data_IF_316006763818
#
_entry.id   IF_316006763818
#
_cell.length_a   1.000
_cell.length_b   1.000
_cell.length_c   1.000
_cell.angle_alpha   90.00
_cell.angle_beta   90.00
_cell.angle_gamma   90.00
#
_symmetry.space_group_name_H-M   'P 1'
#
loop_
_entity.id
_entity.type
_entity.pdbx_description
1 polymer ?
#
# COMPACT_ATOMS: atom_id res chain seq x y z
N UNK A 1 6.30 25.79 -31.87
CA UNK A 1 5.45 24.49 -32.48
C UNK A 1 5.59 23.55 -30.99
N UNK A 2 4.11 23.56 -30.43
CA UNK A 2 3.57 22.98 -29.06
C UNK A 2 3.16 21.49 -29.34
N UNK A 3 4.19 20.98 -28.78
CA UNK A 3 4.02 19.03 -29.06
C UNK A 3 3.18 18.85 -27.51
N UNK A 4 2.22 18.00 -27.88
CA UNK A 4 0.95 17.83 -26.30
C UNK A 4 1.64 16.82 -25.63
N UNK A 5 1.71 17.16 -24.92
CA UNK A 5 2.47 15.86 -23.25
C UNK A 5 0.61 15.06 -23.30
N UNK A 6 1.13 13.77 -23.54
CA UNK A 6 -0.04 12.49 -23.27
C UNK A 6 0.38 12.35 -21.42
N UNK A 7 -1.24 12.90 -20.98
CA UNK A 7 -1.20 12.56 -19.50
C UNK A 7 -1.91 11.27 -19.44
N UNK A 8 -0.98 10.03 -19.04
CA UNK A 8 -1.39 8.83 -19.02
C UNK A 8 0.09 8.72 -17.05
N UNK A 9 -1.26 8.62 -16.38
CA UNK A 9 -0.84 8.67 -14.65
C UNK A 9 -1.08 7.50 -14.42
N UNK A 10 0.18 5.93 -15.15
CA UNK A 10 0.46 4.61 -14.53
C UNK A 10 0.40 5.45 -13.31
N UNK A 11 -0.58 4.44 -12.71
CA UNK A 11 -0.07 4.44 -11.21
C UNK A 11 1.05 2.96 -11.20
N UNK A 12 1.79 3.08 -10.70
CA UNK A 12 2.54 2.13 -10.32
C UNK A 12 2.56 1.63 -9.36
N UNK A 13 1.53 0.73 -9.18
CA UNK A 13 1.45 -0.24 -7.76
C UNK A 13 2.59 -0.26 -7.11
N UNK A 14 2.49 -0.60 -5.64
CA UNK A 14 3.88 -0.55 -4.83
C UNK A 14 4.09 -2.22 -4.85
N UNK A 15 4.42 -2.52 -6.10
CA UNK A 15 4.84 -4.15 -5.80
C UNK A 15 6.64 -4.09 -5.66
N UNK A 16 7.50 -2.69 -5.48
CA UNK A 16 8.58 -2.71 -5.56
C UNK A 16 8.77 -2.09 -4.97
N UNK A 17 9.07 -1.73 -3.69
CA UNK A 17 9.91 -1.00 -2.72
C UNK A 17 10.92 -2.13 -2.10
N UNK A 18 12.33 -2.95 -2.82
CA UNK A 18 13.09 -3.50 -2.02
C UNK A 18 13.86 -2.56 -1.03
N UNK A 19 14.10 -3.18 0.12
CA UNK A 19 15.02 -3.51 1.43
C UNK A 19 16.34 -1.71 1.26
N UNK A 20 16.19 -0.89 2.23
CA UNK A 20 17.03 -0.53 2.70
C UNK A 20 18.06 -0.94 3.62
N UNK A 21 19.24 -1.31 2.89
CA UNK A 21 20.47 -2.05 4.60
C UNK A 21 20.97 -0.35 4.29
N UNK A 22 21.65 -0.53 5.58
CA UNK A 22 22.52 0.66 6.00
C UNK A 22 23.76 0.33 6.19
N UNK A 23 25.15 0.83 5.15
CA UNK A 23 26.33 0.40 5.53
C UNK A 23 26.51 0.70 6.87
N UNK A 24 26.67 0.65 7.55
CA UNK A 24 27.89 1.39 8.62
C UNK A 24 29.16 1.11 9.09
N UNK A 25 29.83 2.05 8.22
CA UNK A 25 31.46 2.00 8.41
C UNK A 25 31.57 3.33 8.85
N UNK A 26 32.12 3.15 10.13
CA UNK A 26 33.14 4.02 10.44
C UNK A 26 33.20 5.32 10.40
N UNK A 27 32.23 6.31 10.71
CA UNK A 27 32.68 7.67 11.07
C UNK A 27 32.16 8.44 12.05
N UNK A 28 32.87 8.69 13.10
CA UNK A 28 32.95 9.91 14.39
C UNK A 28 32.22 10.95 13.91
N UNK A 29 31.20 11.38 14.61
CA UNK A 29 30.60 13.19 14.40
C UNK A 29 29.87 13.58 12.98
N UNK A 30 28.63 13.17 13.69
CA UNK A 30 27.10 14.36 14.06
C UNK A 30 25.95 13.17 14.33
N UNK A 31 25.42 13.47 15.41
CA UNK A 31 24.75 13.02 15.81
C UNK A 31 23.09 14.07 15.06
N UNK A 32 22.34 13.04 14.09
CA UNK A 32 21.09 14.04 13.28
C UNK A 32 20.75 12.44 13.18
N UNK A 33 19.25 12.75 13.81
CA UNK A 33 18.47 11.33 13.85
C UNK A 33 17.43 11.78 12.43
N UNK A 34 17.17 10.72 11.56
CA UNK A 34 16.98 11.09 9.82
C UNK A 34 15.63 11.65 10.52
N UNK A 35 14.50 11.10 11.63
CA UNK A 35 13.60 11.17 12.70
C UNK A 35 13.27 12.72 12.44
N UNK A 36 14.29 13.13 13.21
CA UNK A 36 14.55 14.55 13.33
C UNK A 36 14.08 15.26 11.81
N UNK A 37 14.96 14.93 11.17
CA UNK A 37 14.51 15.57 9.29
C UNK A 37 13.05 15.54 9.37
N UNK A 38 12.38 14.34 9.04
CA UNK A 38 11.00 14.11 9.08
C UNK A 38 10.44 15.09 9.40
N UNK A 39 10.57 14.82 10.97
CA UNK A 39 9.83 15.73 12.00
C UNK A 39 9.82 16.89 12.09
N UNK A 40 10.81 17.31 11.77
CA UNK A 40 11.27 19.08 11.37
C UNK A 40 10.73 19.74 10.31
N UNK A 41 10.72 18.66 9.21
CA UNK A 41 9.95 19.01 7.56
C UNK A 41 8.53 19.11 8.47
N UNK A 42 8.42 18.21 8.93
CA UNK A 42 6.41 18.22 9.59
C UNK A 42 5.94 19.33 10.15
N UNK A 43 7.16 19.60 11.42
CA UNK A 43 7.26 20.76 12.23
C UNK A 43 7.33 22.14 11.46
N UNK A 44 8.31 21.99 10.48
CA UNK A 44 8.31 23.58 9.40
C UNK A 44 6.85 23.40 8.19
N UNK A 45 6.28 22.41 8.57
CA UNK A 45 5.06 22.54 7.98
C UNK A 45 4.23 22.52 8.74
N UNK A 46 4.21 22.35 10.34
CA UNK A 46 3.28 22.50 11.11
C UNK A 46 3.36 24.02 12.15
N UNK A 47 4.81 24.84 12.29
CA UNK A 47 5.17 25.41 12.76
C UNK A 47 6.39 26.64 12.37
N UNK A 48 5.25 27.33 11.45
CA UNK A 48 6.04 28.87 11.05
C UNK A 48 5.57 29.90 11.59
N UNK A 49 6.29 30.29 12.71
CA UNK A 49 5.21 31.50 13.38
C UNK A 49 5.24 32.70 12.10
N UNK A 50 3.78 32.41 12.35
CA UNK A 50 3.55 33.74 11.04
C UNK A 50 2.38 33.14 9.87
N UNK A 51 2.59 31.79 10.11
CA UNK A 51 1.36 31.26 8.75
C UNK A 51 0.15 31.84 9.34
N UNK A 52 -0.31 32.30 7.79
CA UNK A 52 -1.64 32.93 8.20
C UNK A 52 -2.68 31.78 7.34
N UNK A 53 -3.91 31.99 7.72
CA UNK A 53 -4.62 30.50 7.11
C UNK A 53 -4.58 30.61 5.83
N UNK A 54 -4.48 31.14 5.41
CA UNK A 54 -4.12 31.06 3.71
C UNK A 54 -2.95 30.18 3.00
N UNK A 55 -1.76 30.00 3.86
CA UNK A 55 -0.59 29.39 3.36
C UNK A 55 -0.64 27.80 3.97
N UNK A 56 -1.08 27.55 4.90
CA UNK A 56 -1.75 26.10 5.58
C UNK A 56 -2.47 25.34 4.57
N UNK A 57 -3.59 26.02 3.98
CA UNK A 57 -4.13 25.40 2.77
C UNK A 57 -3.60 25.49 1.73
N UNK A 58 -2.51 26.71 1.22
CA UNK A 58 -1.62 25.93 -0.03
C UNK A 58 -0.50 24.48 0.13
N UNK A 59 -0.51 24.28 1.52
CA UNK A 59 0.68 23.34 1.76
C UNK A 59 -0.29 21.67 1.80
N UNK A 60 -1.29 21.88 2.32
CA UNK A 60 -2.39 20.64 2.31
C UNK A 60 -3.29 20.58 1.10
N UNK A 61 -3.53 21.46 0.21
CA UNK A 61 -3.20 21.67 -1.10
C UNK A 61 -2.51 21.09 -2.46
N UNK A 62 -1.30 21.35 -1.70
CA UNK A 62 0.01 20.41 -2.56
C UNK A 62 0.26 18.96 -2.25
N UNK A 63 -0.05 18.48 -1.24
CA UNK A 63 -0.05 17.19 -0.90
C UNK A 63 -1.74 16.59 -2.00
N UNK A 64 -2.70 17.13 -1.49
CA UNK A 64 -3.70 16.92 -2.39
C UNK A 64 -3.62 16.88 -4.14
N UNK A 65 -3.12 18.07 -4.55
CA UNK A 65 -2.48 17.56 -5.80
C UNK A 65 -1.67 17.23 -6.39
N UNK A 66 -0.69 16.54 -5.92
CA UNK A 66 0.40 15.20 -6.39
C UNK A 66 -0.05 13.74 -5.48
N UNK A 67 -0.88 13.73 -5.04
CA UNK A 67 -1.80 12.48 -4.35
C UNK A 67 -0.22 11.84 -3.52
N UNK A 68 -0.85 10.76 -2.81
CA UNK A 68 0.25 10.30 -1.91
C UNK A 68 1.60 9.60 -2.32
N UNK A 69 1.12 8.86 -4.02
CA UNK A 69 2.66 8.75 -4.56
C UNK A 69 3.73 9.71 -4.88
N UNK A 70 3.15 11.07 -5.57
CA UNK A 70 3.99 12.13 -5.27
C UNK A 70 4.48 12.44 -4.13
N UNK A 71 4.25 12.45 -2.54
CA UNK A 71 5.00 12.54 -1.44
C UNK A 71 6.04 11.47 -1.32
N UNK A 72 5.63 10.00 -1.79
CA UNK A 72 6.57 9.20 -1.52
C UNK A 72 7.84 9.29 -2.43
N UNK A 73 7.37 9.82 -3.61
CA UNK A 73 8.55 10.10 -4.72
C UNK A 73 9.18 11.55 -4.23
N UNK A 74 8.69 12.38 -3.52
CA UNK A 74 9.46 13.25 -3.01
C UNK A 74 10.56 12.98 -2.38
N UNK A 75 10.01 11.90 -1.22
CA UNK A 75 10.69 11.78 0.39
C UNK A 75 11.83 10.99 -0.47
N UNK A 76 11.65 9.63 -1.33
CA UNK A 76 12.33 8.73 -2.15
C UNK A 76 14.03 9.93 -2.34
N UNK A 77 13.49 10.70 -3.42
CA UNK A 77 14.58 12.11 -4.16
C UNK A 77 15.29 12.84 -2.67
N UNK A 78 14.76 12.43 -1.77
CA UNK A 78 15.43 13.52 -0.90
C UNK A 78 16.64 12.59 -0.07
N UNK A 79 16.67 11.59 -0.36
CA UNK A 79 17.38 10.35 0.21
C UNK A 79 18.80 10.53 -0.27
N UNK A 80 20.04 11.46 -0.39
CA UNK A 80 21.00 11.42 -0.45
C UNK A 80 21.91 10.02 -0.12
N UNK A 81 21.94 9.77 1.16
CA UNK A 81 22.70 8.63 1.10
C UNK A 81 21.96 7.25 0.89
N UNK A 82 21.07 7.08 0.23
CA UNK A 82 20.45 5.85 -0.01
C UNK A 82 20.04 5.41 -1.43
N UNK A 83 21.02 4.73 -1.68
CA UNK A 83 20.57 3.58 -2.72
C UNK A 83 19.09 2.92 -3.34
N UNK A 84 18.68 3.58 -3.45
CA UNK A 84 17.23 3.06 -4.17
C UNK A 84 17.69 2.40 -5.63
N UNK A 85 16.75 1.20 -5.49
CA UNK A 85 16.93 0.27 -6.50
C UNK A 85 15.50 -0.47 -7.26
N UNK A 86 15.35 0.38 -8.23
CA UNK A 86 13.77 -0.17 -8.86
C UNK A 86 14.30 -1.37 -9.77
N UNK A 87 12.86 -2.12 -10.66
CA UNK A 87 12.95 -3.04 -11.37
C UNK A 87 14.20 -4.32 -10.54
N UNK A 88 14.45 -4.52 -9.24
CA UNK A 88 15.37 -5.12 -8.60
C UNK A 88 14.44 -6.30 -8.25
N UNK A 89 14.94 -7.29 -8.43
CA UNK A 89 13.83 -9.13 -8.24
C UNK A 89 14.89 -9.96 -6.99
N UNK A 90 14.83 -9.81 -6.00
CA UNK A 90 15.60 -10.21 -5.27
C UNK A 90 15.33 -12.19 -5.34
N UNK A 91 16.20 -12.82 -5.50
CA UNK A 91 16.25 -14.71 -5.86
C UNK A 91 16.48 -15.54 -4.83
N UNK A 92 17.46 -14.52 -3.87
CA UNK A 92 18.02 -15.29 -2.40
C UNK A 92 18.36 -14.13 -1.37
N UNK A 93 18.01 -15.01 -0.15
CA UNK A 93 18.51 -14.11 1.28
C UNK A 93 19.38 -15.28 1.96
N UNK A 94 20.12 -14.63 2.12
CA UNK A 94 21.21 -15.74 3.06
C UNK A 94 21.50 -14.52 4.51
N UNK A 95 21.53 -15.71 5.55
CA UNK A 95 21.62 -14.61 6.94
C UNK A 95 22.43 -15.75 7.57
N UNK A 96 23.71 -14.87 8.51
CA UNK A 96 24.56 -15.31 9.94
C UNK A 96 24.10 -14.92 10.89
N UNK A 97 24.77 -15.18 11.68
CA UNK A 97 25.01 -14.16 12.92
C UNK A 97 25.69 -12.82 12.67
N UNK A 98 26.59 -12.64 11.65
CA UNK A 98 27.37 -11.55 11.56
C UNK A 98 26.89 -10.94 10.14
N UNK A 99 26.21 -11.25 9.48
CA UNK A 99 26.56 -11.09 7.69
C UNK A 99 24.75 -11.04 7.34
N UNK A 100 24.20 -10.51 6.09
CA UNK A 100 23.32 -10.73 5.16
C UNK A 100 23.98 -10.55 3.81
N UNK A 101 23.38 -11.57 3.39
CA UNK A 101 23.93 -11.95 2.15
C UNK A 101 22.46 -11.70 1.17
N UNK A 102 22.32 -10.84 0.09
CA UNK A 102 21.34 -10.57 -0.22
C UNK A 102 21.67 -10.19 -2.24
N UNK A 103 20.56 -11.98 -2.74
CA UNK A 103 21.03 -12.03 -4.46
C UNK A 103 19.75 -11.58 -4.99
N UNK A 104 20.42 -10.87 -6.22
CA UNK A 104 18.82 -10.01 -7.35
C UNK A 104 19.32 -9.76 -8.46
N UNK A 105 18.37 -10.07 -9.26
CA UNK A 105 18.11 -9.87 -10.73
C UNK A 105 17.64 -8.36 -10.88
N UNK A 106 18.62 -7.85 -12.11
CA UNK A 106 18.57 -6.35 -12.30
C UNK A 106 18.84 -5.96 -13.58
N UNK A 107 17.64 -5.91 -14.49
CA UNK A 107 18.08 -5.27 -16.38
C UNK A 107 18.70 -6.69 -16.58
N UNK A 108 18.18 -8.37 -16.22
CA UNK A 108 18.55 -9.64 -17.07
C UNK A 108 19.97 -9.77 -16.13
N UNK A 109 20.69 -9.26 -15.41
CA UNK A 109 22.16 -9.16 -14.75
C UNK A 109 21.85 -9.98 -13.36
N UNK A 110 22.46 -10.68 -12.80
CA UNK A 110 22.65 -11.19 -11.24
C UNK A 110 23.33 -10.33 -10.56
N UNK A 111 23.19 -10.00 -9.38
CA UNK A 111 24.00 -8.93 -8.39
C UNK A 111 24.50 -9.46 -7.26
N UNK A 112 24.76 -9.55 -6.26
CA UNK A 112 25.49 -10.00 -5.22
C UNK A 112 25.89 -8.82 -3.70
N UNK A 113 25.52 -8.68 -3.11
CA UNK A 113 25.47 -7.90 -1.67
C UNK A 113 25.65 -8.11 -0.74
N UNK A 114 26.58 -7.57 0.11
CA UNK A 114 26.54 -8.33 1.69
C UNK A 114 26.79 -6.98 2.15
N UNK A 115 25.36 -7.27 3.62
CA UNK A 115 25.03 -6.11 4.72
C UNK A 115 25.29 -6.64 5.67
N UNK A 116 25.25 -6.07 6.80
CA UNK A 116 25.65 -6.19 8.35
C UNK A 116 24.05 -6.88 8.93
N UNK A 117 23.14 -5.89 8.44
CA UNK A 117 21.98 -5.84 8.62
C UNK A 117 21.31 -5.73 7.81
N UNK A 118 19.83 -6.21 7.89
CA UNK A 118 18.27 -5.90 7.08
C UNK A 118 17.13 -5.45 7.25
N UNK A 119 16.68 -4.90 7.16
CA UNK A 119 15.35 -4.71 7.47
C UNK A 119 13.95 -5.11 6.31
N UNK A 120 13.25 -5.82 6.72
CA UNK A 120 12.22 -6.57 5.43
C UNK A 120 10.78 -5.68 5.96
N UNK A 121 10.07 -4.88 5.33
CA UNK A 121 8.97 -4.01 5.41
C UNK A 121 8.11 -4.58 4.07
N UNK A 122 8.48 -5.51 3.30
CA UNK A 122 7.08 -6.48 2.40
C UNK A 122 6.40 -7.06 3.37
N UNK A 123 5.18 -7.32 2.86
CA UNK A 123 4.07 -8.60 3.55
C UNK A 123 4.79 -9.85 3.78
N UNK A 124 5.32 -9.75 5.36
CA UNK A 124 6.13 -11.32 5.63
C UNK A 124 5.24 -12.46 5.90
N UNK A 125 4.46 -12.92 4.71
CA UNK A 125 3.66 -13.80 4.28
C UNK A 125 5.01 -14.92 4.30
N UNK A 126 4.41 -16.55 4.38
CA UNK A 126 5.79 -16.93 3.89
C UNK A 126 5.32 -17.45 2.53
N UNK A 127 4.64 -17.26 1.66
CA UNK A 127 4.90 -17.34 0.43
C UNK A 127 5.51 -15.95 0.16
N UNK A 128 5.42 -14.95 0.37
CA UNK A 128 6.41 -14.06 -0.42
C UNK A 128 7.81 -14.17 0.45
N UNK A 129 8.26 -15.29 1.70
CA UNK A 129 9.62 -15.49 2.02
C UNK A 129 10.55 -16.45 0.95
N UNK A 130 9.41 -17.42 1.15
CA UNK A 130 10.23 -18.53 0.60
C UNK A 130 10.78 -18.31 -1.28
N UNK A 131 9.05 -17.07 -1.84
CA UNK A 131 9.37 -17.12 -3.64
C UNK A 131 10.95 -16.39 -3.26
N UNK A 132 11.37 -15.59 -1.92
CA UNK A 132 12.43 -15.23 -2.49
C UNK A 132 13.94 -16.24 -1.77
N UNK A 133 13.46 -16.78 -1.76
CA UNK A 133 14.64 -18.19 -1.04
C UNK A 133 15.02 -18.04 0.36
N UNK A 134 14.40 -17.21 1.59
CA UNK A 134 15.11 -16.73 2.47
C UNK A 134 15.30 -17.71 3.25
N UNK A 135 16.34 -17.91 4.07
CA UNK A 135 16.76 -18.73 5.56
C UNK A 135 16.22 -18.73 6.23
N UNK A 136 14.65 -19.44 5.72
CA UNK A 136 13.69 -19.38 7.67
C UNK A 136 14.75 -20.14 8.55
N UNK A 137 13.96 -20.04 9.34
CA UNK A 137 13.98 -20.65 10.56
C UNK A 137 12.99 -21.63 11.08
N UNK A 138 13.16 -22.82 12.11
CA UNK A 138 11.81 -23.21 12.08
C UNK A 138 10.89 -22.22 12.86
N UNK A 139 11.34 -21.44 13.66
CA UNK A 139 10.05 -20.52 14.41
C UNK A 139 9.97 -19.07 13.67
N UNK A 140 10.34 -18.99 12.65
CA UNK A 140 10.18 -17.80 11.40
C UNK A 140 8.95 -18.33 10.66
N UNK A 141 9.33 -19.87 10.08
CA UNK A 141 8.24 -20.85 9.89
C UNK A 141 6.66 -20.74 10.48
N UNK A 142 7.11 -21.70 11.55
CA UNK A 142 6.05 -21.78 12.37
C UNK A 142 5.54 -20.00 12.88
N UNK A 143 5.59 -18.75 12.56
CA UNK A 143 5.04 -17.78 13.02
C UNK A 143 4.49 -17.28 11.50
N UNK A 144 5.32 -16.94 10.31
CA UNK A 144 4.99 -16.22 8.75
C UNK A 144 3.83 -17.22 8.02
N UNK A 145 3.59 -18.80 8.93
CA UNK A 145 2.85 -19.34 8.39
C UNK A 145 0.84 -18.97 8.39
N UNK A 146 1.32 -18.59 9.60
CA UNK A 146 -0.21 -17.77 10.44
C UNK A 146 -0.36 -16.42 9.71
N UNK A 147 0.31 -16.06 8.99
CA UNK A 147 0.28 -14.56 8.15
C UNK A 147 -0.62 -14.67 7.35
N UNK A 148 -1.70 -13.40 6.86
CA UNK A 148 -2.68 -13.83 6.18
C UNK A 148 -2.80 -12.48 5.29
N UNK A 149 -3.37 -12.50 4.04
CA UNK A 149 -3.55 -10.84 3.57
C UNK A 149 -4.82 -10.65 3.10
N UNK A 150 -5.62 -9.81 2.83
CA UNK A 150 -6.94 -10.17 2.34
C UNK A 150 -6.69 -9.49 0.66
N UNK A 151 -7.64 -10.41 -0.40
CA UNK A 151 -7.75 -9.66 -1.72
C UNK A 151 -8.59 -8.59 -1.44
N UNK A 152 -7.32 -7.55 -1.72
CA UNK A 152 -8.32 -6.20 -2.21
C UNK A 152 -8.10 -5.18 -3.54
N UNK A 153 -8.96 -4.84 -3.97
CA UNK A 153 -9.34 -4.36 -5.56
C UNK A 153 -10.02 -2.91 -5.86
N UNK A 154 -8.83 -1.80 -6.50
CA UNK A 154 -9.15 -1.26 -6.47
C UNK A 154 -9.59 -1.23 -8.42
N UNK A 155 -10.67 -0.71 -8.69
CA UNK A 155 -11.03 -0.34 -10.20
C UNK A 155 -11.65 0.94 -10.01
N UNK A 156 -11.04 1.43 -11.75
CA UNK A 156 -12.16 2.89 -12.19
C UNK A 156 -12.50 2.49 -13.20
N UNK A 157 -13.58 3.24 -13.42
CA UNK A 157 -14.62 3.49 -14.31
C UNK A 157 -15.54 4.41 -14.82
N UNK A 158 -16.22 4.30 -16.27
CA UNK A 158 -16.81 5.91 -16.33
C UNK A 158 -18.19 5.58 -15.56
N UNK A 159 -18.66 6.24 -14.47
CA UNK A 159 -20.41 5.95 -13.86
C UNK A 159 -20.87 6.98 -14.10
N UNK A 160 -22.48 6.92 -14.18
CA UNK A 160 -23.49 7.66 -14.76
C UNK A 160 -24.22 7.93 -13.21
N UNK A 161 -24.74 7.03 -12.46
CA UNK A 161 -25.60 6.69 -11.59
C UNK A 161 -25.09 7.26 -10.26
N UNK A 162 -24.09 8.16 -10.12
CA UNK A 162 -23.79 9.26 -9.16
C UNK A 162 -23.58 10.48 -9.72
N UNK A 163 -24.36 11.47 -9.28
CA UNK A 163 -25.17 12.62 -9.52
C UNK A 163 -24.55 13.71 -8.86
N UNK A 164 -24.71 13.40 -7.59
CA UNK A 164 -23.81 14.37 -6.58
C UNK A 164 -22.17 14.91 -6.74
N UNK A 165 -21.75 15.95 -6.72
CA UNK A 165 -20.36 17.06 -6.47
C UNK A 165 -19.22 16.17 -5.96
N UNK A 166 -18.62 15.27 -5.61
CA UNK A 166 -17.81 14.60 -4.34
C UNK A 166 -18.57 13.96 -3.72
N UNK A 167 -19.03 12.50 -4.23
CA UNK A 167 -19.88 11.61 -3.25
C UNK A 167 -18.86 10.63 -2.99
N UNK A 168 -18.53 10.44 -1.86
CA UNK A 168 -18.31 9.39 -0.84
C UNK A 168 -19.53 8.17 -0.48
N UNK A 169 -19.58 7.27 -1.71
CA UNK A 169 -21.14 6.18 -1.57
C UNK A 169 -20.44 4.68 -0.57
N UNK A 170 -20.79 4.95 0.44
CA UNK A 170 -20.57 3.55 0.91
C UNK A 170 -21.93 2.43 1.15
N UNK A 171 -21.46 1.50 0.59
CA UNK A 171 -22.51 0.79 -0.17
C UNK A 171 -22.91 -0.30 1.00
N UNK A 172 -23.48 0.20 1.93
CA UNK A 172 -23.68 -0.76 3.24
C UNK A 172 -25.31 -1.34 3.13
N UNK A 173 -25.71 -0.89 1.54
CA UNK A 173 -27.31 -0.55 0.90
C UNK A 173 -27.47 -1.74 -0.03
N UNK A 174 -28.31 -2.38 0.00
CA UNK A 174 -28.90 -3.51 -0.74
C UNK A 174 -29.61 -2.58 -2.04
N UNK A 175 -29.46 -2.98 -3.40
CA UNK A 175 -30.30 -2.54 -4.35
C UNK A 175 -31.99 -3.08 -3.92
N UNK A 176 -32.64 -2.63 -3.75
CA UNK A 176 -34.02 -2.95 -3.65
C UNK A 176 -34.70 -2.56 -2.38
N UNK A 177 -34.03 -1.80 -1.28
CA UNK A 177 -34.57 -1.38 -0.21
C UNK A 177 -35.92 -0.01 -0.92
N UNK A 178 -37.53 -0.50 -0.99
CA UNK A 178 -38.43 0.02 -0.75
C UNK A 178 -38.19 1.11 0.54
N UNK A 179 -38.84 2.31 -0.25
CA UNK A 179 -38.63 3.86 0.93
C UNK A 179 -38.90 3.46 2.26
N UNK A 180 -38.46 3.58 2.79
CA UNK A 180 -39.03 3.86 4.61
C UNK A 180 -37.90 3.61 5.65
N UNK A 181 -36.95 2.47 5.31
CA UNK A 181 -36.36 2.21 6.23
C UNK A 181 -34.67 1.49 5.59
N UNK A 182 -33.68 2.19 5.23
CA UNK A 182 -32.27 1.31 4.67
C UNK A 182 -31.85 0.31 5.57
N UNK A 183 -32.31 -0.70 5.09
CA UNK A 183 -31.55 -2.11 6.01
C UNK A 183 -30.41 -1.87 5.96
N UNK A 184 -29.30 -1.32 6.89
CA UNK A 184 -28.33 -1.91 7.02
C UNK A 184 -27.87 -3.01 7.14
N UNK A 185 -26.78 -3.40 5.78
CA UNK A 185 -26.17 -4.53 5.99
C UNK A 185 -25.15 -4.51 6.71
N UNK A 186 -25.19 -5.30 8.10
CA UNK A 186 -23.64 -5.30 8.80
C UNK A 186 -22.57 -5.84 7.91
N UNK A 187 -22.53 -6.58 7.23
CA UNK A 187 -21.50 -7.23 6.34
C UNK A 187 -21.88 -7.10 4.67
N UNK A 188 -21.00 -5.92 3.99
CA UNK A 188 -21.14 -6.08 2.75
C UNK A 188 -21.15 -7.77 1.92
N UNK A 189 -21.13 -7.85 1.16
CA UNK A 189 -21.49 -9.42 0.51
C UNK A 189 -19.40 -9.60 -0.18
N UNK A 190 -19.41 -10.71 0.08
CA UNK A 190 -18.02 -11.20 -0.21
C UNK A 190 -17.40 -10.75 -1.63
N UNK A 191 -16.38 -9.79 -1.96
CA UNK A 191 -15.88 -9.44 -3.68
C UNK A 191 -17.03 -8.98 -4.57
N UNK A 192 -18.22 -8.07 -3.72
CA UNK A 192 -18.59 -7.14 -4.35
C UNK A 192 -18.17 -5.92 -4.30
N UNK A 193 -18.34 -4.30 -4.74
CA UNK A 193 -18.30 -2.96 -4.60
C UNK A 193 -18.96 -2.81 -3.04
N UNK A 194 -17.78 -2.34 -2.06
CA UNK A 194 -18.36 -2.25 -0.73
C UNK A 194 -17.85 -0.23 -0.62
N UNK A 195 -17.65 0.24 -1.59
CA UNK A 195 -17.13 1.85 -1.70
C UNK A 195 -17.06 2.24 -2.98
N UNK A 196 -17.64 3.34 -3.48
CA UNK A 196 -17.51 3.91 -4.55
C UNK A 196 -17.15 5.30 -4.04
N UNK A 197 -15.93 5.95 -4.88
CA UNK A 197 -15.37 7.30 -5.03
C UNK A 197 -15.88 8.21 -5.64
N UNK A 198 -16.45 9.33 -5.59
CA UNK A 198 -16.89 9.50 -7.44
C UNK A 198 -16.41 10.86 -7.27
N UNK A 199 -14.91 11.25 -7.84
CA UNK A 199 -14.66 12.39 -7.56
C UNK A 199 -15.45 13.92 -8.73
N UNK A 200 -15.78 15.07 -7.85
CA UNK A 200 -16.51 15.76 -8.50
C UNK A 200 -16.11 16.53 -10.31
N UNK A 201 -15.28 15.55 -10.50
CA UNK A 201 -14.76 16.25 -12.13
C UNK A 201 -15.66 14.63 -13.23
N UNK A 202 -16.52 15.40 -13.97
CA UNK A 202 -17.05 14.82 -14.97
C UNK A 202 -16.58 14.71 -16.54
N UNK A 203 -15.05 14.74 -16.37
CA UNK A 203 -14.25 14.49 -17.53
C UNK A 203 -14.27 13.43 -18.48
N UNK A 204 -14.95 12.54 -18.55
CA UNK A 204 -15.31 11.31 -19.09
C UNK A 204 -16.60 11.54 -19.99
N UNK A 205 -16.87 11.94 -21.24
CA UNK A 205 -17.99 12.44 -21.87
C UNK A 205 -19.36 12.42 -20.61
N UNK A 206 -19.32 13.39 -19.58
CA UNK A 206 -20.49 14.04 -18.59
C UNK A 206 -20.29 13.06 -17.89
N UNK A 207 -19.46 11.53 -17.78
CA UNK A 207 -19.59 10.56 -16.67
C UNK A 207 -18.69 10.92 -15.92
N UNK A 208 -18.71 10.87 -14.02
CA UNK A 208 -17.42 10.86 -13.68
C UNK A 208 -16.98 9.05 -13.53
N UNK A 209 -15.23 9.66 -13.07
CA UNK A 209 -14.48 8.66 -12.90
C UNK A 209 -13.99 7.87 -11.84
N UNK A 210 -14.95 7.20 -11.41
CA UNK A 210 -15.47 6.55 -10.35
C UNK A 210 -14.59 5.41 -9.92
N UNK A 211 -13.68 5.79 -8.67
CA UNK A 211 -12.51 4.80 -7.93
C UNK A 211 -14.19 3.63 -7.24
N UNK A 212 -13.66 2.44 -7.42
CA UNK A 212 -14.58 1.09 -7.05
C UNK A 212 -13.64 0.23 -6.02
N UNK A 213 -13.93 -0.14 -4.93
CA UNK A 213 -13.21 -0.52 -3.88
C UNK A 213 -13.73 -2.51 -3.65
N UNK A 214 -13.35 -3.00 -4.04
CA UNK A 214 -14.05 -4.29 -3.50
C UNK A 214 -13.25 -4.88 -2.22
N UNK A 215 -13.35 -5.53 -1.54
CA UNK A 215 -12.93 -6.58 -0.84
C UNK A 215 -13.14 -7.70 -0.79
N UNK A 216 -12.40 -8.85 -0.67
CA UNK A 216 -12.63 -10.28 -0.42
C UNK A 216 -11.53 -11.43 0.84
N UNK A 217 -12.39 -11.98 1.31
CA UNK A 217 -11.62 -12.69 2.43
C UNK A 217 -11.03 -14.19 1.41
N UNK A 218 -11.62 -14.46 0.35
CA UNK A 218 -10.85 -15.41 -0.45
C UNK A 218 -9.97 -14.99 -1.46
N UNK A 219 -9.14 -15.62 -1.81
CA UNK A 219 -8.52 -15.71 -2.89
C UNK A 219 -9.42 -15.54 -4.63
N UNK A 220 -9.51 -14.56 -4.82
CA UNK A 220 -10.62 -14.30 -6.25
C UNK A 220 -9.57 -13.54 -7.51
N UNK A 221 -9.68 -14.14 -9.10
CA UNK A 221 -9.18 -13.57 -9.72
C UNK A 221 -9.36 -12.34 -10.13
N UNK A 222 -9.00 -11.02 -10.88
CA UNK A 222 -9.12 -9.65 -11.18
C UNK A 222 -10.52 -9.92 -12.37
N UNK A 223 -10.75 -11.10 -13.20
CA UNK A 223 -11.62 -11.29 -14.35
C UNK A 223 -13.08 -11.51 -13.52
N UNK A 224 -12.85 -11.82 -12.42
CA UNK A 224 -14.32 -12.64 -11.64
C UNK A 224 -14.53 -11.14 -10.82
N UNK A 225 -13.95 -10.67 -10.26
CA UNK A 225 -13.64 -9.21 -9.80
C UNK A 225 -14.69 -8.47 -10.82
N UNK A 226 -13.93 -8.02 -12.19
CA UNK A 226 -14.46 -7.39 -13.01
C UNK A 226 -16.56 -7.83 -13.22
N UNK A 227 -16.42 -8.89 -13.28
CA UNK A 227 -17.95 -9.72 -13.57
C UNK A 227 -18.60 -9.14 -12.25
N UNK A 228 -18.15 -9.46 -11.45
CA UNK A 228 -18.92 -8.96 -9.80
C UNK A 228 -19.20 -7.30 -9.99
N UNK A 229 -18.51 -6.50 -10.22
CA UNK A 229 -18.66 -5.17 -10.47
C UNK A 229 -19.35 -5.21 -11.66
N UNK A 230 -19.74 -5.32 -12.87
CA UNK A 230 -20.55 -5.25 -13.83
C UNK A 230 -21.87 -5.64 -13.53
N UNK A 231 -22.36 -6.71 -12.89
CA UNK A 231 -23.18 -7.81 -12.56
C UNK A 231 -24.09 -6.42 -11.22
N UNK A 232 -23.07 -6.19 -10.10
CA UNK A 232 -23.26 -4.78 -9.18
C UNK A 232 -24.10 -3.63 -9.65
N UNK A 233 -23.15 -2.91 -10.76
CA UNK A 233 -23.69 -1.70 -11.06
C UNK A 233 -25.00 -1.74 -12.15
N UNK A 234 -24.86 -2.93 -12.83
CA UNK A 234 -26.18 -3.45 -13.90
C UNK A 234 -27.13 -3.38 -12.72
N UNK A 235 -27.47 -4.08 -11.79
CA UNK A 235 -28.60 -3.89 -10.83
C UNK A 235 -29.00 -2.76 -10.21
N UNK A 236 -27.64 -2.46 -9.52
CA UNK A 236 -28.01 -0.92 -8.68
C UNK A 236 -28.45 0.14 -9.51
N UNK A 237 -27.51 0.15 -10.67
CA UNK A 237 -27.72 1.98 -11.51
C UNK A 237 -28.67 1.61 -12.82
N UNK A 238 -28.88 0.54 -12.99
CA UNK A 238 -29.35 -0.08 -14.60
C UNK A 238 -28.57 0.52 -15.82
N UNK A 239 -27.24 0.47 -15.33
CA UNK A 239 -26.35 1.40 -16.36
C UNK A 239 -25.31 0.00 -16.68
N UNK A 240 -24.89 -0.34 -18.42
CA UNK A 240 -24.42 -1.16 -18.83
C UNK A 240 -22.52 -0.91 -18.91
N UNK A 241 -22.19 -1.68 -18.40
CA UNK A 241 -20.76 -1.55 -18.11
C UNK A 241 -19.60 -2.57 -18.83
N UNK A 242 -18.53 -2.66 -19.49
CA UNK A 242 -18.34 -3.64 -20.30
C UNK A 242 -16.86 -4.27 -19.77
N UNK A 243 -16.00 -5.30 -19.80
CA UNK A 243 -15.18 -5.05 -19.33
C UNK A 243 -13.58 -4.35 -19.77
N UNK A 244 -13.86 -3.72 -20.96
CA UNK A 244 -13.41 -2.70 -21.67
C UNK A 244 -13.08 -1.07 -21.34
N UNK A 245 -14.73 -0.78 -20.21
CA UNK A 245 -15.08 0.01 -20.22
C UNK A 245 -13.81 0.70 -18.52
N UNK A 246 -13.52 -0.24 -17.80
CA UNK A 246 -12.32 -0.43 -16.83
C UNK A 246 -11.19 0.29 -17.31
N UNK A 247 -10.59 1.65 -17.09
CA UNK A 247 -9.85 2.25 -17.17
C UNK A 247 -8.31 2.14 -16.16
N UNK A 248 -8.78 1.41 -15.23
CA UNK A 248 -7.56 0.49 -14.63
C UNK A 248 -8.69 -0.31 -13.63
N UNK A 249 -7.43 -1.40 -13.07
CA UNK A 249 -8.21 -2.36 -12.35
C UNK A 249 -7.09 -3.29 -11.72
N UNK A 250 -6.84 -2.75 -10.33
CA UNK A 250 -5.67 -3.65 -9.86
C UNK A 250 -5.97 -4.44 -8.51
N UNK A 251 -5.29 -5.48 -8.63
CA UNK A 251 -5.50 -6.64 -6.95
C UNK A 251 -4.21 -6.28 -6.34
N UNK A 252 -4.63 -6.43 -5.35
CA UNK A 252 -3.34 -6.29 -3.98
C UNK A 252 -3.58 -7.50 -2.72
N UNK A 253 -2.70 -7.99 -2.30
CA UNK A 253 -2.27 -8.65 -1.42
C UNK A 253 -2.59 -7.54 0.01
N UNK A 254 -3.62 -7.27 0.08
CA UNK A 254 -3.82 -5.94 1.21
C UNK A 254 -3.71 -6.72 3.14
N UNK A 255 -3.30 -5.67 3.64
CA UNK A 255 -3.44 -6.01 5.48
C UNK A 255 -3.17 -7.38 5.83
N UNK A 256 -2.11 -7.35 5.86
CA UNK A 256 -1.35 -8.69 6.51
C UNK A 256 -1.48 -8.45 7.55
N UNK A 257 -2.06 -9.70 8.26
CA UNK A 257 -2.43 -9.91 9.79
C UNK A 257 -2.79 -11.38 9.92
N UNK A 258 -2.97 -11.62 11.36
CA UNK A 258 -3.13 -12.79 11.86
C UNK A 258 -4.76 -13.06 12.15
N UNK A 259 -5.23 -14.51 12.83
CA UNK A 259 -6.71 -14.56 13.34
C UNK A 259 -6.50 -14.32 14.65
N UNK A 260 -7.65 -14.24 15.16
CA UNK A 260 -8.14 -13.98 16.35
C UNK A 260 -7.68 -15.36 17.41
N UNK A 261 -7.14 -15.85 17.13
CA UNK A 261 -6.92 -17.17 17.95
C UNK A 261 -5.07 -16.76 18.07
N UNK A 262 -4.74 -16.70 17.03
CA UNK A 262 -3.18 -16.10 17.03
C UNK A 262 -2.82 -14.83 18.06
N UNK A 263 -3.53 -14.06 17.45
CA UNK A 263 -3.47 -12.74 18.41
C UNK A 263 -3.59 -13.26 20.05
N UNK A 264 -4.34 -13.97 19.86
CA UNK A 264 -4.60 -14.79 21.51
C UNK A 264 -3.67 -15.03 22.05
N UNK A 265 -2.78 -16.06 21.16
CA UNK A 265 -1.87 -17.07 21.26
C UNK A 265 -1.06 -16.02 21.47
N UNK A 266 -0.26 -14.77 21.91
CA UNK A 266 0.46 -13.94 21.65
C UNK A 266 1.35 -13.27 20.51
N UNK A 267 0.96 -14.10 19.29
CA UNK A 267 1.42 -13.74 17.93
C UNK A 267 2.76 -12.33 18.27
N UNK A 268 1.82 -11.59 18.38
CA UNK A 268 2.98 -10.29 17.80
C UNK A 268 3.85 -10.14 19.26
N UNK A 269 3.75 -10.76 20.37
CA UNK A 269 4.50 -11.02 21.26
C UNK A 269 5.99 -11.78 20.97
N UNK A 270 5.54 -12.73 19.93
CA UNK A 270 6.68 -13.52 19.80
C UNK A 270 6.91 -13.04 18.58
N UNK A 271 6.73 -12.71 17.14
CA UNK A 271 7.36 -12.00 16.34
C UNK A 271 7.97 -10.88 16.85
N UNK A 272 8.32 -10.17 17.45
CA UNK A 272 8.73 -8.71 18.26
C UNK A 272 10.18 -9.66 19.02
N UNK A 273 9.95 -10.98 19.45
CA UNK A 273 11.14 -11.77 20.12
C UNK A 273 12.19 -11.94 18.89
N UNK A 274 11.46 -11.85 17.77
CA UNK A 274 12.90 -12.06 16.70
C UNK A 274 13.20 -11.05 16.07
N UNK A 275 13.05 -9.84 16.63
CA UNK A 275 13.94 -8.42 15.87
C UNK A 275 15.25 -8.71 16.40
N UNK A 276 16.20 -8.33 15.47
CA UNK A 276 17.31 -8.69 15.77
C UNK A 276 18.02 -9.86 15.13
N UNK A 277 17.38 -10.98 15.18
CA UNK A 277 17.48 -12.31 14.89
C UNK A 277 18.41 -12.38 13.75
N UNK A 278 19.68 -13.12 13.81
CA UNK A 278 20.25 -13.21 12.28
C UNK A 278 20.13 -11.91 11.62
N UNK A 279 20.71 -10.70 12.37
CA UNK A 279 20.72 -9.15 11.81
C UNK A 279 19.21 -8.91 10.90
N UNK A 280 18.50 -9.45 11.37
CA UNK A 280 17.31 -9.53 10.79
C UNK A 280 16.21 -8.68 11.30
N UNK A 281 15.45 -7.10 10.93
CA UNK A 281 14.54 -6.43 11.49
C UNK A 281 13.39 -6.67 10.59
N UNK A 282 11.49 -6.49 11.18
CA UNK A 282 11.11 -7.11 10.83
C UNK A 282 10.03 -5.33 10.98
N UNK A 283 9.99 -4.81 9.65
CA UNK A 283 8.89 -3.67 9.94
C UNK A 283 7.80 -3.72 8.75
N UNK A 284 7.06 -2.66 8.61
CA UNK A 284 5.93 -2.71 7.37
C UNK A 284 4.42 -2.79 8.09
N UNK A 285 3.55 -3.15 7.15
CA UNK A 285 2.41 -3.08 8.58
C UNK A 285 1.81 -4.33 9.15
N UNK A 286 2.54 -5.63 8.98
CA UNK A 286 2.21 -6.59 9.49
C UNK A 286 2.62 -5.87 11.03
N UNK A 287 3.77 -5.80 11.49
CA UNK A 287 4.17 -5.02 12.41
C UNK A 287 3.31 -3.91 13.85
N UNK A 288 2.06 -3.10 12.80
CA UNK A 288 1.71 -2.38 13.26
C UNK A 288 -0.14 -2.61 12.46
N UNK A 289 -0.20 -1.65 11.25
CA UNK A 289 -1.56 -1.50 11.00
C UNK A 289 -1.19 -1.20 8.91
N UNK A 290 -2.01 -1.35 8.28
CA UNK A 290 -1.44 -1.42 6.64
C UNK A 290 -2.40 0.41 6.62
N UNK A 291 -1.89 1.15 7.11
CA UNK A 291 -1.86 2.90 6.63
C UNK A 291 -0.28 3.06 6.58
N UNK A 292 -0.31 3.92 5.97
CA UNK A 292 0.87 4.92 5.65
C UNK A 292 1.84 5.19 6.77
N UNK A 293 0.73 6.20 7.54
CA UNK A 293 1.28 7.04 8.96
C UNK A 293 1.79 6.13 9.83
N UNK A 294 0.96 4.65 10.24
CA UNK A 294 1.50 3.87 10.91
C UNK A 294 2.63 2.70 10.41
N UNK A 295 2.66 2.39 9.30
CA UNK A 295 4.43 1.98 8.72
C UNK A 295 4.94 2.75 9.01
N UNK A 296 4.88 3.99 8.68
CA UNK A 296 6.24 5.03 9.13
C UNK A 296 6.61 5.47 10.52
N UNK A 297 5.41 5.64 11.36
CA UNK A 297 5.82 5.52 12.62
C UNK A 297 6.04 4.19 13.29
N UNK A 298 5.97 3.33 13.01
CA UNK A 298 6.70 1.80 13.63
C UNK A 298 8.41 2.21 12.72
N UNK A 299 8.12 2.17 11.81
CA UNK A 299 10.09 2.51 11.16
C UNK A 299 10.69 3.40 11.86
N UNK A 300 10.28 4.29 12.84
CA UNK A 300 10.86 5.24 13.56
C UNK A 300 11.50 4.66 15.02
N UNK A 301 10.50 3.57 15.50
CA UNK A 301 10.96 2.98 16.58
C UNK A 301 12.40 2.20 16.66
#
# INVERSE_FOLDING_TARGET
>A
MQIPLPYVMKYFGLREIVTTARLLSDSRSRNVNPSDELFEFLKKARKGPGCDETECDLKTHRINNVGFQGLVTTIASSLQHTKIMTSANITAIDRTSNSVAVQLEQDGKEFSYEYQEMIIAFHQTLKNLEYINMDLTKEEIDLFSKVRTRSYFTLTAPLSCFDDDDGLYEMILKPGSASGNPEINLSPEDAVPGLFFVPSNKQSNGKAMTVIYVYSIKEISLDEVKQNVISYVKNLCNETLEAEDFRDAIGWDYFAHVDADDLANRFYDKIHRLQGSKNTYWAGSLMNFELTDRTVAYSDQ
#
